data_IF_088958749950
#
_entry.id   IF_088958749950
#
_cell.length_a   1.000
_cell.length_b   1.000
_cell.length_c   1.000
_cell.angle_alpha   90.00
_cell.angle_beta   90.00
_cell.angle_gamma   90.00
#
_symmetry.space_group_name_H-M   'P 1'
#
loop_
_entity.id
_entity.type
_entity.pdbx_description
1 polymer ?
#
# COMPACT_ATOMS: atom_id res chain seq x y z
N UNK A 1 -25.24 -14.92 -7.89
CA UNK A 1 -24.87 -13.99 -8.44
C UNK A 1 -25.30 -12.52 -8.14
N UNK A 2 -26.78 -12.23 -9.11
CA UNK A 2 -27.49 -11.15 -8.74
C UNK A 2 -27.73 -10.20 -7.74
N UNK A 3 -27.31 -10.98 -6.53
CA UNK A 3 -27.35 -10.69 -5.13
C UNK A 3 -25.90 -10.07 -4.96
N UNK A 4 -24.81 -10.39 -5.52
CA UNK A 4 -23.67 -9.66 -5.10
C UNK A 4 -23.34 -8.80 -6.33
N UNK A 5 -24.25 -8.92 -7.65
CA UNK A 5 -23.93 -7.54 -8.60
C UNK A 5 -24.75 -6.07 -7.82
N UNK A 6 -25.91 -6.09 -7.33
CA UNK A 6 -26.74 -5.44 -6.70
C UNK A 6 -25.84 -4.93 -5.40
N UNK A 7 -25.61 -5.82 -4.92
CA UNK A 7 -24.53 -5.13 -3.58
C UNK A 7 -23.46 -4.43 -4.15
N UNK A 8 -22.32 -4.85 -5.11
CA UNK A 8 -21.29 -3.94 -5.75
C UNK A 8 -21.96 -2.75 -6.73
N UNK A 9 -23.46 -2.50 -6.87
CA UNK A 9 -23.76 -1.24 -7.39
C UNK A 9 -24.17 -0.36 -6.18
N UNK A 10 -25.11 -1.20 -5.50
CA UNK A 10 -25.25 -0.43 -4.01
C UNK A 10 -23.13 0.30 -3.31
N UNK A 11 -22.51 -0.33 -3.09
CA UNK A 11 -21.25 -0.12 -2.98
C UNK A 11 -20.64 0.91 -3.98
N UNK A 12 -20.58 0.58 -4.91
CA UNK A 12 -20.01 1.93 -5.77
C UNK A 12 -20.69 2.69 -6.10
N UNK A 13 -21.76 2.73 -5.15
CA UNK A 13 -22.73 4.50 -5.72
C UNK A 13 -22.57 5.27 -3.96
N UNK A 14 -22.13 4.29 -2.97
CA UNK A 14 -21.81 4.49 -1.68
C UNK A 14 -19.86 5.06 -1.70
N UNK A 15 -19.09 4.35 -2.55
CA UNK A 15 -17.77 4.63 -2.98
C UNK A 15 -17.81 6.55 -3.02
N UNK A 16 -18.46 7.44 -3.99
CA UNK A 16 -18.21 8.45 -4.28
C UNK A 16 -19.57 9.78 -3.39
N UNK A 17 -20.02 8.94 -2.45
CA UNK A 17 -21.09 9.69 -1.07
C UNK A 17 -20.56 9.74 0.52
N UNK A 18 -19.49 8.79 0.39
CA UNK A 18 -19.16 8.28 1.83
C UNK A 18 -17.54 9.62 1.76
N UNK A 19 -17.29 10.31 2.43
CA UNK A 19 -15.91 11.14 2.54
C UNK A 19 -14.43 10.21 2.60
N UNK A 20 -14.71 9.12 3.23
CA UNK A 20 -13.68 8.28 3.48
C UNK A 20 -13.23 7.41 1.77
N UNK A 21 -14.41 6.96 1.61
CA UNK A 21 -14.08 6.23 0.19
C UNK A 21 -13.66 7.81 -1.07
N UNK A 22 -13.89 8.92 -0.72
CA UNK A 22 -14.25 9.78 -1.46
C UNK A 22 -12.34 10.09 -1.20
N UNK A 23 -11.86 10.04 -0.25
CA UNK A 23 -10.76 10.22 0.25
C UNK A 23 -9.49 9.09 -0.25
N UNK A 24 -10.12 7.69 -0.19
CA UNK A 24 -8.86 6.84 -0.95
C UNK A 24 -8.97 7.34 -2.63
N UNK A 25 -10.07 7.82 -3.29
CA UNK A 25 -9.32 7.38 -4.26
C UNK A 25 -9.26 9.05 -5.03
N UNK A 26 -9.11 10.00 -3.87
CA UNK A 26 -8.20 11.32 -4.04
C UNK A 26 -7.04 11.26 -3.59
N UNK A 27 -6.51 10.11 -2.48
CA UNK A 27 -5.31 9.92 -1.91
C UNK A 27 -3.75 10.19 -3.51
N UNK A 28 -4.13 9.20 -3.53
CA UNK A 28 -3.47 8.85 -5.18
C UNK A 28 -2.72 10.15 -5.69
N UNK A 29 -3.85 10.96 -6.30
CA UNK A 29 -3.75 12.39 -6.90
C UNK A 29 -3.07 13.35 -5.99
N UNK A 30 -3.08 13.14 -4.69
CA UNK A 30 -3.09 14.62 -3.92
C UNK A 30 -1.40 13.63 -3.48
N UNK A 31 -0.72 12.76 -3.65
CA UNK A 31 0.51 11.94 -3.62
C UNK A 31 1.27 12.26 -4.74
N UNK A 32 0.29 12.28 -5.67
CA UNK A 32 1.03 11.91 -7.33
C UNK A 32 1.49 13.82 -7.06
N UNK A 33 0.51 15.07 -6.96
CA UNK A 33 1.06 16.00 -6.98
C UNK A 33 2.11 16.21 -6.08
N UNK A 34 2.27 16.11 -4.74
CA UNK A 34 3.08 16.39 -3.64
C UNK A 34 4.57 15.52 -4.13
N UNK A 35 4.26 14.49 -4.63
CA UNK A 35 5.85 13.55 -5.22
C UNK A 35 6.18 14.10 -6.40
N UNK A 36 5.23 13.96 -8.02
CA UNK A 36 5.57 14.50 -8.63
C UNK A 36 5.58 16.05 -9.16
N UNK A 37 5.18 16.72 -8.19
CA UNK A 37 5.61 18.16 -9.02
C UNK A 37 6.36 18.96 -7.37
N UNK A 38 5.59 18.93 -6.49
CA UNK A 38 6.61 19.89 -5.33
C UNK A 38 7.95 19.17 -4.92
N UNK A 39 7.81 18.03 -4.53
CA UNK A 39 9.43 17.67 -4.32
C UNK A 39 10.54 17.65 -5.07
N UNK A 40 10.27 17.44 -6.58
CA UNK A 40 11.26 18.18 -7.36
C UNK A 40 11.57 19.37 -7.47
N UNK A 41 10.61 20.18 -7.27
CA UNK A 41 10.71 21.65 -7.38
C UNK A 41 11.99 22.14 -5.94
N UNK A 42 12.00 21.01 -4.96
CA UNK A 42 12.13 21.62 -3.71
C UNK A 42 13.61 20.96 -3.36
N UNK A 43 13.70 19.60 -4.50
CA UNK A 43 14.95 19.44 -4.42
C UNK A 43 16.35 19.91 -5.43
N UNK A 44 15.41 20.31 -6.16
CA UNK A 44 16.38 21.30 -7.74
C UNK A 44 17.07 22.34 -6.64
N UNK A 45 16.61 23.05 -5.61
CA UNK A 45 17.40 23.71 -4.88
C UNK A 45 18.53 23.93 -3.69
N UNK A 46 18.32 22.23 -3.89
CA UNK A 46 19.34 21.72 -2.51
C UNK A 46 20.54 21.32 -3.43
N UNK A 47 21.54 21.05 -2.47
CA UNK A 47 22.84 20.41 -2.99
C UNK A 47 22.64 18.52 -3.93
N UNK A 48 23.73 18.28 -4.30
CA UNK A 48 23.54 17.09 -5.18
C UNK A 48 23.10 15.66 -4.28
N UNK A 49 24.15 15.44 -2.87
CA UNK A 49 23.84 14.65 -1.83
C UNK A 49 22.38 14.99 -1.69
N UNK A 50 21.84 16.16 -0.86
CA UNK A 50 20.57 15.98 -0.07
C UNK A 50 19.49 15.83 -1.57
N UNK A 51 19.50 15.95 -2.66
CA UNK A 51 18.67 15.62 -3.80
C UNK A 51 18.62 14.33 -4.02
N UNK A 52 19.79 13.67 -4.00
CA UNK A 52 19.79 12.22 -4.12
C UNK A 52 19.28 11.44 -3.06
N UNK A 53 19.32 11.64 -1.82
CA UNK A 53 18.67 11.23 -0.49
C UNK A 53 17.10 11.21 -0.84
N UNK A 54 16.77 12.49 -0.84
CA UNK A 54 15.07 13.38 -0.60
C UNK A 54 14.51 12.32 -2.10
N UNK A 55 15.06 12.33 -3.29
CA UNK A 55 14.85 11.30 -4.11
C UNK A 55 14.06 10.22 -3.98
N UNK A 56 15.54 9.21 -3.47
CA UNK A 56 15.36 7.66 -3.03
C UNK A 56 14.11 7.87 -2.20
N UNK A 57 14.28 8.67 -0.93
CA UNK A 57 13.52 8.45 -0.07
C UNK A 57 11.81 8.94 -0.39
N UNK A 58 11.57 10.07 -1.35
CA UNK A 58 10.23 9.90 -1.98
C UNK A 58 9.71 8.98 -2.43
N UNK A 59 10.50 8.35 -3.35
CA UNK A 59 10.16 7.09 -4.37
C UNK A 59 10.03 5.84 -3.58
N UNK A 60 10.50 5.71 -2.53
CA UNK A 60 10.78 4.57 -1.84
C UNK A 60 8.90 4.74 -1.02
N UNK A 61 8.71 6.08 -0.60
CA UNK A 61 7.37 5.91 0.43
C UNK A 61 6.31 6.26 -1.07
N UNK A 62 6.73 6.64 -2.34
CA UNK A 62 5.46 6.48 -3.20
C UNK A 62 4.92 4.60 -3.16
N UNK A 63 6.21 3.83 -3.28
CA UNK A 63 5.92 2.23 -3.72
C UNK A 63 4.89 2.00 -2.27
N UNK A 64 4.94 2.97 -0.87
CA UNK A 64 4.17 2.10 0.28
C UNK A 64 2.93 2.64 0.10
N UNK A 65 3.12 4.15 -0.23
CA UNK A 65 1.76 5.00 0.44
C UNK A 65 0.44 4.69 -0.47
N UNK A 66 0.28 4.29 -1.59
CA UNK A 66 -0.83 4.12 -2.38
C UNK A 66 -1.93 2.58 -1.65
N UNK A 67 -1.10 1.91 -1.06
CA UNK A 67 -1.62 0.12 -0.51
C UNK A 67 -1.61 0.41 1.26
N UNK A 68 -0.71 1.14 1.98
CA UNK A 68 -1.26 1.76 2.91
C UNK A 68 -2.17 1.80 3.28
N UNK A 69 -1.83 3.16 2.70
CA UNK A 69 -3.30 3.94 3.38
C UNK A 69 -4.72 3.92 3.00
N UNK A 70 -4.69 2.90 1.34
CA UNK A 70 -6.15 2.22 0.93
C UNK A 70 -6.65 0.90 2.19
N UNK A 71 -5.48 0.27 2.81
CA UNK A 71 -5.53 -0.62 4.07
C UNK A 71 -5.95 0.32 5.18
N UNK A 72 -5.67 1.05 5.39
CA UNK A 72 -6.02 1.79 6.97
C UNK A 72 -7.10 2.52 6.34
N UNK A 73 -7.75 2.69 5.34
CA UNK A 73 -9.10 3.59 5.37
C UNK A 73 -10.10 2.56 4.94
N UNK A 74 -9.84 1.34 4.64
CA UNK A 74 -10.81 -0.20 4.11
C UNK A 74 -10.56 -0.57 5.73
N UNK A 75 -9.82 -0.39 6.46
CA UNK A 75 -9.56 -0.46 7.89
C UNK A 75 -11.06 0.05 9.08
N UNK A 76 -10.84 1.19 8.56
CA UNK A 76 -11.70 2.38 9.48
C UNK A 76 -13.10 1.86 8.93
N UNK A 77 -13.19 1.75 7.67
CA UNK A 77 -14.54 1.17 7.10
C UNK A 77 -15.32 0.14 7.51
N UNK A 78 -14.34 -0.78 8.19
CA UNK A 78 -14.79 -2.24 9.07
C UNK A 78 -14.86 -1.99 10.12
N UNK A 79 -14.27 -0.70 11.19
CA UNK A 79 -14.21 -0.04 12.29
C UNK A 79 -15.65 0.67 12.58
N UNK A 80 -16.52 1.37 11.72
CA UNK A 80 -17.13 1.90 11.74
C UNK A 80 -18.38 1.32 11.40
N UNK A 81 -18.56 0.10 11.15
CA UNK A 81 -19.30 -1.04 11.19
C UNK A 81 -19.52 -1.51 12.63
N UNK A 82 -17.88 -1.63 13.57
CA UNK A 82 -18.73 -2.31 14.56
C UNK A 82 -18.96 -0.85 15.60
N UNK A 83 -18.84 0.30 15.55
CA UNK A 83 -18.80 1.50 16.54
C UNK A 83 -20.47 1.53 16.34
N UNK A 84 -20.67 1.50 15.32
CA UNK A 84 -22.37 2.12 14.52
C UNK A 84 -23.47 0.74 14.95
N UNK A 85 -23.22 -0.71 15.76
CA UNK A 85 -23.49 -1.81 15.85
C UNK A 85 -24.40 -1.73 14.60
N UNK A 86 -24.10 -1.79 13.39
CA UNK A 86 -24.61 -2.00 11.96
C UNK A 86 -24.44 -3.61 11.64
N UNK A 87 -23.22 -4.04 12.60
CA UNK A 87 -23.64 -6.03 12.20
C UNK A 87 -24.66 -6.21 12.37
N UNK A 88 -25.30 -6.35 13.72
CA UNK A 88 -26.79 -6.35 14.05
C UNK A 88 -27.63 -6.36 12.83
N UNK A 89 -27.57 -5.00 12.33
CA UNK A 89 -28.48 -4.69 11.13
C UNK A 89 -28.32 -5.41 9.82
N UNK A 90 -26.65 -5.95 9.78
CA UNK A 90 -26.57 -7.17 9.06
C UNK A 90 -26.68 -8.27 8.95
N UNK A 91 -26.93 -9.07 9.95
CA UNK A 91 -28.12 -9.94 10.57
C UNK A 91 -29.37 -10.30 9.65
N UNK A 92 -29.57 -9.05 9.62
CA UNK A 92 -30.86 -8.91 9.11
C UNK A 92 -31.32 -8.96 7.58
N UNK A 93 -29.89 -8.64 7.10
CA UNK A 93 -29.70 -8.60 5.77
C UNK A 93 -29.20 -10.04 5.08
N UNK A 94 -29.29 -10.34 3.89
CA UNK A 94 -29.88 -11.54 3.24
C UNK A 94 -28.32 -11.87 2.82
N UNK A 95 -27.06 -11.06 3.36
CA UNK A 95 -25.59 -11.51 3.39
C UNK A 95 -25.10 -11.64 4.66
N UNK A 96 -24.22 -12.58 4.68
CA UNK A 96 -23.43 -13.15 5.74
C UNK A 96 -22.48 -12.18 6.15
N UNK A 97 -22.15 -12.05 6.94
CA UNK A 97 -20.80 -11.23 7.76
C UNK A 97 -19.53 -11.55 7.19
N UNK A 98 -19.30 -12.71 6.72
CA UNK A 98 -18.41 -13.51 5.61
C UNK A 98 -18.59 -12.80 3.92
N UNK A 99 -19.69 -13.03 3.71
CA UNK A 99 -19.94 -12.46 2.14
C UNK A 99 -19.66 -10.63 1.85
N UNK A 100 -20.31 -9.79 2.88
CA UNK A 100 -19.52 -8.70 3.46
C UNK A 100 -18.01 -8.37 3.29
N UNK A 101 -17.45 -8.88 4.51
CA UNK A 101 -16.25 -8.95 4.36
C UNK A 101 -15.31 -9.15 3.17
N UNK A 102 -15.61 -10.15 2.77
CA UNK A 102 -14.80 -10.31 1.25
C UNK A 102 -15.10 -9.77 0.29
N UNK A 103 -16.57 -9.33 0.24
CA UNK A 103 -16.66 -7.99 -0.94
C UNK A 103 -16.02 -6.62 -0.35
N UNK A 104 -15.99 -6.02 0.71
CA UNK A 104 -14.69 -5.28 0.75
C UNK A 104 -13.63 -5.61 1.27
N UNK A 105 -12.94 -6.36 1.40
CA UNK A 105 -11.81 -6.55 0.92
C UNK A 105 -11.24 -6.86 -0.62
N UNK A 106 -12.14 -7.69 -1.67
CA UNK A 106 -12.07 -7.68 -3.16
C UNK A 106 -12.37 -5.90 -3.75
N UNK A 107 -13.10 -4.87 -3.40
CA UNK A 107 -13.44 -3.95 -3.67
C UNK A 107 -11.79 -2.91 -2.79
N UNK A 108 -11.24 -2.90 -2.23
CA UNK A 108 -10.67 -2.40 -1.18
C UNK A 108 -8.77 -2.92 -1.84
N UNK A 109 -8.82 -4.03 -2.83
CA UNK A 109 -8.27 -4.53 -3.36
C UNK A 109 -7.98 -3.62 -4.89
N UNK A 110 -8.80 -3.61 -5.24
CA UNK A 110 -9.01 -3.25 -6.64
C UNK A 110 -8.70 -1.76 -6.28
N UNK A 111 -9.57 -0.80 -5.90
CA UNK A 111 -9.43 0.93 -5.37
C UNK A 111 -7.61 0.45 -5.12
N UNK A 112 -6.77 0.14 -4.32
CA UNK A 112 -5.19 0.25 -4.07
C UNK A 112 -4.57 -0.10 -5.60
N UNK A 113 -5.29 -1.12 -6.14
CA UNK A 113 -4.64 -1.27 -7.48
C UNK A 113 -4.32 -0.47 -8.25
N UNK A 114 -5.32 0.77 -8.22
CA UNK A 114 -5.70 1.23 -9.23
C UNK A 114 -5.03 3.11 -8.70
N UNK A 115 -4.81 2.86 -6.94
CA UNK A 115 -4.35 3.78 -6.53
C UNK A 115 -2.72 3.70 -6.77
N UNK A 116 -2.27 2.50 -6.73
CA UNK A 116 -0.64 2.26 -6.95
C UNK A 116 -0.32 2.98 -8.20
N UNK A 117 -1.20 2.56 -9.45
CA UNK A 117 -1.39 2.64 -10.85
C UNK A 117 -1.17 3.90 -11.41
N UNK A 118 -1.88 4.92 -10.44
CA UNK A 118 -2.46 6.20 -10.51
C UNK A 118 -1.06 6.93 -9.88
N UNK A 119 -0.87 6.57 -8.73
CA UNK A 119 0.46 7.45 -8.43
C UNK A 119 1.83 7.10 -9.05
N UNK A 120 2.21 5.93 -9.68
CA UNK A 120 3.62 5.26 -10.13
C UNK A 120 3.41 5.59 -11.40
N UNK A 121 2.24 5.85 -12.09
CA UNK A 121 2.06 5.88 -13.39
C UNK A 121 1.93 7.03 -13.58
N UNK A 122 1.07 7.62 -12.75
CA UNK A 122 1.36 9.60 -12.81
C UNK A 122 2.36 9.51 -12.64
N UNK A 123 3.46 9.36 -11.66
CA UNK A 123 5.10 9.86 -11.66
C UNK A 123 5.72 9.28 -13.14
N UNK A 124 5.33 8.50 -12.94
CA UNK A 124 6.79 8.10 -14.50
C UNK A 124 5.99 8.82 -15.48
N UNK A 125 5.02 9.21 -16.10
CA UNK A 125 4.19 10.00 -16.81
C UNK A 125 4.67 11.72 -16.54
N UNK A 126 4.96 12.27 -15.24
CA UNK A 126 4.26 13.83 -15.48
C UNK A 126 6.05 13.91 -14.76
N UNK A 127 6.67 13.06 -14.14
CA UNK A 127 7.85 13.42 -13.27
C UNK A 127 9.24 12.15 -14.05
N UNK A 128 9.27 11.83 -14.72
CA UNK A 128 10.72 10.83 -14.85
C UNK A 128 11.61 11.46 -15.60
N UNK A 129 11.39 13.02 -16.08
CA UNK A 129 12.47 13.43 -15.97
C UNK A 129 13.38 14.17 -14.91
N UNK A 130 12.77 14.45 -13.99
CA UNK A 130 13.17 14.74 -12.34
C UNK A 130 13.73 13.96 -11.88
N UNK A 131 13.46 12.51 -11.69
CA UNK A 131 14.11 11.70 -10.97
C UNK A 131 15.14 11.00 -11.43
N UNK A 132 16.38 11.77 -11.43
CA UNK A 132 17.31 11.71 -11.98
C UNK A 132 18.36 11.69 -11.06
N UNK A 133 19.39 10.41 -10.73
CA UNK A 133 20.49 10.21 -9.89
C UNK A 133 21.74 10.80 -10.61
N UNK A 134 22.44 11.33 -10.59
CA UNK A 134 23.82 11.84 -10.81
C UNK A 134 24.61 10.88 -9.82
N UNK A 135 25.18 9.83 -10.45
CA UNK A 135 25.92 8.30 -9.35
C UNK A 135 27.37 8.06 -10.37
N UNK A 136 28.62 8.65 -10.07
CA UNK A 136 29.30 8.49 -10.93
C UNK A 136 30.21 9.00 -11.88
N UNK A 137 29.29 9.60 -12.56
CA UNK A 137 29.68 9.93 -13.37
C UNK A 137 28.53 9.32 -14.95
N UNK A 138 27.43 8.82 -14.36
CA UNK A 138 26.42 7.97 -15.03
C UNK A 138 24.99 8.74 -14.44
N UNK A 139 24.17 8.82 -15.58
CA UNK A 139 22.72 9.65 -14.89
C UNK A 139 21.97 8.35 -14.84
N UNK A 140 21.22 8.19 -13.82
CA UNK A 140 20.54 7.27 -13.44
C UNK A 140 19.22 7.69 -13.47
N UNK A 141 18.36 7.54 -14.22
CA UNK A 141 16.60 7.54 -14.34
C UNK A 141 15.65 6.72 -13.90
N UNK A 142 15.31 7.45 -12.71
CA UNK A 142 15.10 6.08 -11.64
C UNK A 142 13.68 5.47 -12.45
N UNK A 143 12.80 6.66 -12.86
CA UNK A 143 11.58 6.12 -13.11
C UNK A 143 11.43 5.02 -14.65
N UNK A 144 12.08 5.35 -15.43
CA UNK A 144 12.79 4.60 -16.68
C UNK A 144 12.73 3.61 -16.76
N UNK A 145 13.83 3.04 -15.40
CA UNK A 145 14.16 1.69 -15.33
C UNK A 145 13.25 0.68 -14.86
N UNK A 146 11.94 1.95 -13.96
CA UNK A 146 10.63 0.90 -14.40
C UNK A 146 9.97 0.50 -15.24
N UNK A 147 9.86 -0.47 -16.16
CA UNK A 147 9.05 -1.20 -17.29
C UNK A 147 7.43 -0.85 -16.80
N UNK A 148 6.62 -0.40 -17.08
CA UNK A 148 5.23 -0.84 -17.07
C UNK A 148 4.37 -1.99 -16.39
N UNK A 149 5.46 -3.16 -17.43
CA UNK A 149 5.19 -4.82 -16.83
C UNK A 149 5.29 -5.13 -15.32
N UNK A 150 6.72 -3.93 -14.75
CA UNK A 150 7.39 -4.25 -13.28
C UNK A 150 6.03 -3.12 -12.36
N UNK A 151 5.55 -2.31 -13.10
CA UNK A 151 4.46 -1.04 -12.27
C UNK A 151 3.39 -2.06 -12.15
N UNK A 152 3.17 -2.72 -13.30
CA UNK A 152 1.45 -3.39 -13.21
C UNK A 152 1.56 -4.65 -12.11
N UNK A 153 2.54 -5.49 -12.08
CA UNK A 153 2.95 -6.71 -11.29
C UNK A 153 3.21 -5.97 -9.83
N UNK A 154 4.20 -5.04 -9.78
CA UNK A 154 4.43 -4.67 -8.44
C UNK A 154 2.57 -3.97 -7.90
N UNK A 155 2.24 -3.29 -8.60
CA UNK A 155 0.76 -2.71 -8.06
C UNK A 155 -0.01 -4.01 -7.85
N UNK A 156 -0.31 -5.16 -8.89
CA UNK A 156 -0.95 -6.37 -8.28
C UNK A 156 -0.63 -7.19 -7.04
N UNK A 157 0.70 -7.26 -7.06
CA UNK A 157 1.43 -7.79 -5.96
C UNK A 157 1.30 -6.91 -4.50
N UNK A 158 1.41 -6.04 -4.33
CA UNK A 158 1.53 -4.19 -3.47
C UNK A 158 -0.21 -4.45 -3.23
N UNK A 159 -1.18 -4.44 -3.88
CA UNK A 159 -2.42 -4.51 -3.50
C UNK A 159 -3.45 -5.63 -2.09
N UNK A 160 -2.52 -6.94 -3.00
CA UNK A 160 -2.76 -7.90 -1.48
C UNK A 160 -2.59 -7.26 0.08
N UNK A 161 -1.56 -5.89 0.09
CA UNK A 161 -0.96 -5.50 1.42
C UNK A 161 -2.76 -4.56 2.05
N UNK A 162 -3.47 -4.47 1.31
CA UNK A 162 -5.00 -3.87 1.85
C UNK A 162 -5.35 -4.31 2.67
N UNK A 163 -5.96 -5.97 2.00
CA UNK A 163 -6.48 -6.32 3.19
C UNK A 163 -5.64 -6.98 4.02
N UNK A 164 -4.42 -7.38 4.05
CA UNK A 164 -3.85 -7.46 5.19
C UNK A 164 -3.64 -6.28 6.39
N UNK A 165 -3.55 -5.32 6.03
CA UNK A 165 -3.88 -3.88 6.51
C UNK A 165 -5.04 -3.90 7.27
N UNK A 166 -6.24 -3.96 6.45
CA UNK A 166 -7.54 -3.73 6.88
C UNK A 166 -7.85 -4.10 7.56
N UNK A 167 -7.83 -5.68 7.62
CA UNK A 167 -7.98 -7.02 8.83
C UNK A 167 -7.00 -6.75 9.99
N UNK A 168 -6.34 -6.66 10.21
CA UNK A 168 -5.11 -6.90 11.17
C UNK A 168 -5.89 -5.12 12.01
N UNK A 169 -6.18 -4.10 11.55
CA UNK A 169 -6.60 -3.13 11.93
C UNK A 169 -7.85 -3.35 12.58
N UNK A 170 -9.16 -4.06 11.62
CA UNK A 170 -10.70 -4.13 11.89
C UNK A 170 -10.43 -5.19 12.94
N UNK A 171 -9.55 -5.87 13.06
CA UNK A 171 -9.37 -6.96 14.45
C UNK A 171 -9.30 -6.77 15.23
N UNK A 172 -8.49 -6.23 15.75
CA UNK A 172 -7.73 -5.58 16.97
C UNK A 172 -8.02 -4.19 17.27
N UNK A 173 -8.73 -3.48 16.75
CA UNK A 173 -9.37 -1.78 17.17
C UNK A 173 -10.65 -2.71 17.38
N UNK A 174 -10.87 -2.02 18.36
CA UNK A 174 -12.34 -1.99 18.93
C UNK A 174 -13.45 -0.88 18.21
N UNK A 175 -13.22 0.37 18.43
CA UNK A 175 -14.01 1.73 18.05
C UNK A 175 -12.98 2.19 17.31
N UNK A 176 -13.15 3.58 16.48
CA UNK A 176 -12.79 4.57 16.03
C UNK A 176 -11.30 5.07 16.37
N UNK A 177 -12.14 5.16 17.81
CA UNK A 177 -10.87 6.15 18.55
C UNK A 177 -9.32 5.04 18.62
N UNK A 178 -9.67 4.01 19.08
CA UNK A 178 -8.69 3.01 19.12
C UNK A 178 -7.85 2.56 17.63
N UNK A 179 -8.85 2.25 16.46
CA UNK A 179 -8.04 3.12 15.26
C UNK A 179 -7.17 3.59 14.85
N UNK A 180 -7.59 5.47 15.32
CA UNK A 180 -6.59 6.47 14.86
C UNK A 180 -5.25 5.69 16.33
N UNK A 181 -5.62 5.50 17.35
CA UNK A 181 -4.17 4.94 17.88
C UNK A 181 -3.02 3.83 17.42
N UNK A 182 -3.85 2.87 16.67
CA UNK A 182 -2.93 1.92 15.99
C UNK A 182 -3.04 3.01 14.41
N UNK A 183 -3.53 3.70 13.97
CA UNK A 183 -2.71 4.06 12.80
C UNK A 183 -1.41 5.17 13.16
N UNK A 184 -1.38 5.66 14.03
CA UNK A 184 -0.41 6.81 14.86
C UNK A 184 0.72 5.43 15.24
N UNK A 185 0.63 4.55 15.68
CA UNK A 185 1.32 3.36 15.99
C UNK A 185 1.82 3.11 14.85
N UNK A 186 1.31 2.55 13.79
CA UNK A 186 1.41 1.92 12.42
C UNK A 186 2.39 2.77 11.54
N UNK A 187 1.56 4.06 11.56
CA UNK A 187 2.57 5.34 10.62
C UNK A 187 4.04 5.33 10.03
N UNK A 188 5.07 4.85 11.64
CA UNK A 188 6.25 4.21 11.35
C UNK A 188 6.36 3.40 10.25
N UNK A 189 5.62 1.92 10.01
CA UNK A 189 5.50 1.54 8.99
C UNK A 189 5.65 1.83 7.75
N UNK A 190 5.12 2.85 7.15
CA UNK A 190 5.44 3.64 6.09
C UNK A 190 6.82 3.66 5.92
N UNK A 191 7.22 4.40 6.87
CA UNK A 191 8.66 4.88 6.49
C UNK A 191 10.05 3.56 6.79
N UNK A 192 9.71 2.48 7.58
CA UNK A 192 10.73 1.47 7.49
C UNK A 192 11.19 1.10 6.47
N UNK A 193 10.84 0.81 5.03
CA UNK A 193 11.11 0.68 3.81
C UNK A 193 12.47 1.25 3.68
N UNK A 194 12.76 2.89 4.02
CA UNK A 194 13.36 3.61 3.86
C UNK A 194 15.19 3.29 4.25
N UNK A 195 14.75 2.17 5.24
CA UNK A 195 15.92 1.63 6.12
C UNK A 195 16.94 1.24 5.28
N UNK A 196 16.44 0.69 3.89
CA UNK A 196 16.82 -0.32 3.03
C UNK A 196 18.26 0.55 2.32
N UNK A 197 18.13 1.96 2.40
CA UNK A 197 18.60 3.08 1.66
C UNK A 197 20.30 2.66 2.69
N UNK A 198 20.44 2.36 4.00
CA UNK A 198 21.21 2.85 5.00
C UNK A 198 22.09 1.73 4.42
N UNK A 199 23.71 1.60 4.87
CA UNK A 199 24.67 0.77 4.65
C UNK A 199 24.48 -0.36 5.25
N UNK A 200 23.97 -0.44 6.50
CA UNK A 200 24.07 -1.49 7.78
C UNK A 200 23.14 -2.56 6.83
N UNK A 201 22.19 -2.30 6.12
CA UNK A 201 20.99 -3.63 5.51
C UNK A 201 21.81 -3.80 4.01
N UNK A 202 22.68 -3.65 3.60
CA UNK A 202 23.33 -3.92 2.55
C UNK A 202 23.42 -5.27 2.13
N UNK A 203 24.04 -5.86 1.30
CA UNK A 203 24.22 -7.64 1.03
C UNK A 203 23.18 -8.47 1.93
N UNK A 204 23.82 -9.30 2.40
CA UNK A 204 22.72 -10.42 2.99
C UNK A 204 22.06 -9.66 4.34
N UNK A 205 22.62 -8.19 4.82
CA UNK A 205 21.88 -7.85 6.54
C UNK A 205 20.40 -6.93 5.51
N UNK A 206 20.29 -7.24 4.53
CA UNK A 206 19.05 -6.65 3.94
C UNK A 206 17.59 -7.53 4.20
N UNK A 207 17.71 -8.49 4.61
CA UNK A 207 16.50 -9.93 4.71
C UNK A 207 16.47 -9.11 6.13
N UNK A 208 17.09 -8.94 7.00
CA UNK A 208 16.79 -8.47 8.60
C UNK A 208 15.07 -7.52 8.77
N UNK A 209 15.36 -6.91 7.76
CA UNK A 209 13.85 -6.20 7.13
C UNK A 209 12.91 -6.65 6.58
N UNK A 210 12.85 -8.52 6.60
CA UNK A 210 12.16 -9.37 5.67
C UNK A 210 11.46 -9.67 6.84
N UNK A 211 11.26 -9.11 7.90
CA UNK A 211 10.44 -9.27 8.79
C UNK A 211 9.06 -8.28 8.41
N UNK A 212 9.52 -6.96 7.74
CA UNK A 212 8.39 -6.50 7.89
C UNK A 212 7.79 -6.82 5.99
N UNK A 213 5.95 -7.05 5.72
CA UNK A 213 5.45 -7.28 5.29
C UNK A 213 6.02 -6.48 3.52
N UNK A 214 5.59 -5.16 4.17
CA UNK A 214 6.32 -3.94 2.58
C UNK A 214 7.55 -4.70 2.64
N UNK A 215 8.28 -4.80 3.34
CA UNK A 215 9.77 -5.13 2.46
C UNK A 215 10.13 -5.35 1.19
N UNK A 216 9.60 -6.75 1.19
CA UNK A 216 9.63 -7.77 0.17
C UNK A 216 9.68 -7.16 -1.03
N UNK A 217 7.90 -6.34 -1.36
CA UNK A 217 7.65 -5.92 -2.99
C UNK A 217 8.34 -4.11 -3.06
N UNK A 218 8.38 -3.67 -1.81
CA UNK A 218 9.26 -2.41 -2.01
C UNK A 218 10.72 -2.25 -2.50
N UNK A 219 11.75 -3.37 -1.28
CA UNK A 219 13.01 -3.35 -1.95
C UNK A 219 13.24 -4.04 -3.54
N UNK A 220 12.08 -5.20 -4.39
CA UNK A 220 12.31 -5.32 -5.40
C UNK A 220 11.86 -3.94 -6.40
N UNK A 221 11.38 -3.05 -6.07
CA UNK A 221 11.24 -1.62 -7.06
C UNK A 221 11.99 -0.99 -6.76
N UNK A 222 12.83 -0.67 -5.78
CA UNK A 222 13.79 0.23 -5.20
C UNK A 222 14.87 -0.44 -6.15
N UNK A 223 15.65 -1.83 -6.22
CA UNK A 223 16.26 -2.40 -6.88
C UNK A 223 16.39 -2.11 -8.30
N UNK A 224 15.23 -2.66 -9.09
CA UNK A 224 14.33 -2.42 -10.27
C UNK A 224 14.57 -0.64 -10.73
N UNK A 225 14.36 0.43 -9.90
CA UNK A 225 14.57 1.84 -10.31
C UNK A 225 16.25 1.93 -10.02
N UNK A 226 16.69 1.46 -9.50
CA UNK A 226 18.11 2.26 -9.04
C UNK A 226 18.97 1.50 -10.20
N UNK A 227 18.70 0.48 -10.78
CA UNK A 227 19.37 -0.83 -11.46
C UNK A 227 20.38 -1.44 -10.92
N UNK A 228 20.46 -1.79 -9.05
CA UNK A 228 21.18 -2.05 -8.44
C UNK A 228 20.75 -3.83 -8.58
N UNK A 229 22.23 -4.46 -9.19
CA UNK A 229 22.39 -5.51 -9.12
C UNK A 229 23.80 -6.25 -8.01
N UNK A 230 22.87 -6.73 -6.46
CA UNK A 230 24.26 -6.93 -5.35
C UNK A 230 23.89 -8.93 -5.51
N UNK A 231 25.26 -8.75 -5.38
CA UNK A 231 25.80 -10.70 -5.48
C UNK A 231 23.98 -11.52 -4.50
N UNK A 232 23.80 -10.84 -3.59
CA UNK A 232 22.87 -11.25 -2.73
C UNK A 232 21.19 -10.68 -3.04
N UNK A 233 21.10 -10.17 -4.00
CA UNK A 233 19.73 -9.50 -4.34
C UNK A 233 18.91 -10.89 -5.48
N UNK A 234 18.16 -10.88 -4.67
CA UNK A 234 17.25 -11.45 -6.02
C UNK A 234 16.56 -11.24 -6.92
N UNK A 235 15.84 -11.71 -7.88
CA UNK A 235 15.54 -10.88 -9.55
C UNK A 235 14.15 -10.08 -8.81
N UNK A 236 13.71 -9.63 -9.44
CA UNK A 236 12.70 -8.72 -8.93
C UNK A 236 10.98 -9.63 -9.02
N UNK A 237 10.94 -10.61 -9.67
CA UNK A 237 10.07 -11.35 -9.49
C UNK A 237 10.01 -12.18 -8.32
N UNK A 238 11.26 -12.90 -7.85
CA UNK A 238 11.59 -13.48 -6.43
C UNK A 238 10.74 -12.72 -5.28
N UNK A 239 11.56 -11.34 -5.58
CA UNK A 239 10.85 -10.46 -4.37
C UNK A 239 9.09 -10.18 -4.24
N UNK A 240 9.08 -10.24 -5.22
CA UNK A 240 7.37 -9.67 -5.16
C UNK A 240 6.76 -10.94 -5.02
N UNK A 241 6.91 -12.43 -5.57
CA UNK A 241 6.90 -13.46 -5.07
C UNK A 241 6.49 -13.73 -3.46
N UNK A 242 7.57 -13.44 -2.75
CA UNK A 242 7.61 -13.41 -1.39
C UNK A 242 6.72 -12.28 -0.75
N UNK A 243 6.61 -11.30 -0.93
CA UNK A 243 5.64 -10.23 -0.87
C UNK A 243 4.19 -11.01 -0.94
N UNK A 244 4.24 -11.33 -2.03
CA UNK A 244 2.38 -11.99 -2.50
C UNK A 244 1.97 -13.34 -0.93
N UNK A 245 3.14 -13.78 -0.72
CA UNK A 245 2.68 -14.84 0.33
C UNK A 245 2.92 -14.46 1.29
N UNK A 246 3.78 -13.41 1.46
CA UNK A 246 3.72 -12.62 3.08
C UNK A 246 2.31 -12.35 3.34
N UNK A 247 1.75 -11.42 2.28
CA UNK A 247 0.59 -10.83 2.25
C UNK A 247 -0.66 -11.72 2.43
N UNK A 248 -0.42 -12.51 1.85
CA UNK A 248 -1.82 -13.70 1.72
C UNK A 248 -1.76 -14.56 3.21
N UNK A 249 -0.48 -14.98 3.59
CA UNK A 249 -0.57 -15.10 5.19
C UNK A 249 -0.99 -14.67 6.22
N UNK A 250 -0.47 -13.26 5.95
CA UNK A 250 -0.70 -12.12 7.08
C UNK A 250 -2.61 -12.25 6.65
N UNK A 251 -2.96 -12.01 5.58
CA UNK A 251 -4.17 -11.62 5.13
C UNK A 251 -5.09 -12.77 6.07
N UNK A 252 -4.77 -14.08 5.13
CA UNK A 252 -5.85 -15.50 5.56
C UNK A 252 -5.44 -15.90 7.45
N UNK A 253 -4.42 -15.72 8.02
CA UNK A 253 -4.10 -15.39 9.31
C UNK A 253 -5.36 -14.51 10.33
N UNK A 254 -5.36 -13.08 10.06
CA UNK A 254 -6.38 -12.43 10.44
C UNK A 254 -7.34 -12.32 10.11
N UNK A 255 -8.21 -12.43 9.32
CA UNK A 255 -9.20 -13.46 8.54
C UNK A 255 -9.46 -14.12 9.46
N UNK A 256 -9.05 -15.28 9.71
CA UNK A 256 -9.83 -16.25 10.93
C UNK A 256 -9.91 -15.51 12.43
N UNK A 257 -9.06 -14.57 12.83
CA UNK A 257 -9.13 -13.75 13.96
C UNK A 257 -10.44 -13.36 13.85
N UNK A 258 -10.61 -12.63 12.87
CA UNK A 258 -12.06 -11.52 12.70
C UNK A 258 -12.98 -12.40 13.10
N UNK A 259 -13.17 -13.47 11.70
CA UNK A 259 -14.28 -14.08 12.40
C UNK A 259 -14.39 -14.62 14.06
N UNK A 260 -13.42 -15.36 14.39
CA UNK A 260 -13.44 -15.75 15.45
C UNK A 260 -13.95 -15.04 16.96
N UNK A 261 -13.21 -13.91 16.69
CA UNK A 261 -13.94 -12.36 17.75
C UNK A 261 -15.10 -12.56 16.94
N UNK A 262 -15.73 -12.25 15.91
CA UNK A 262 -17.46 -11.99 15.78
C UNK A 262 -18.64 -12.90 15.91
N UNK A 263 -17.85 -14.08 15.85
CA UNK A 263 -18.90 -14.60 15.76
C UNK A 263 -19.37 -15.48 17.07
N UNK A 264 -18.54 -14.65 18.80
CA UNK A 264 -18.55 -14.97 19.80
C UNK A 264 -19.67 -14.29 20.40
N UNK A 265 -20.24 -13.14 19.48
CA UNK A 265 -21.01 -12.01 19.48
C UNK A 265 -22.27 -11.80 19.27
N UNK A 266 -22.46 -13.57 18.16
CA UNK A 266 -23.63 -13.47 18.11
C UNK A 266 -24.36 -14.81 18.81
#
# INVERSE_FOLDING_TARGET
>A
MKKYVKLLKYELKTLYKDPMNLFMILYPFLMLAVLGLLVPEIVERAGAEASRIVLLIGLTLAFVAGSYISGVLLGFSLIENKDENTILGLAVTPASVSGYAAFKIAYGFVISLFSNLILLGGLKLIAADRYVLEAGGFQIRLLDNLSWGKVIFFSLANSLFVPAVALVLGSFAKNKIEGFAFLKAGAIVIFLPVLAHLDVFKNQNQYILGVLPNFWTVKGMINAATSAEGAYDLPFYGYMLIGIAYYAAISGLTFRLFFRKNQAIS
#
